data_IF_268500008680
#
_entry.id   IF_268500008680
#
_cell.length_a   1.000
_cell.length_b   1.000
_cell.length_c   1.000
_cell.angle_alpha   90.00
_cell.angle_beta   90.00
_cell.angle_gamma   90.00
#
_symmetry.space_group_name_H-M   'P 1'
#
loop_
_entity.id
_entity.type
_entity.pdbx_description
1 polymer ?
#
# COMPACT_ATOMS: atom_id res chain seq x y z
N UNK A 1 -42.37 5.82 4.06
CA UNK A 1 -42.01 4.15 4.12
C UNK A 1 -40.69 4.13 5.38
N UNK A 2 -41.65 3.91 6.30
CA UNK A 2 -40.71 3.80 7.56
C UNK A 2 -39.39 2.93 7.66
N UNK A 3 -38.70 2.77 7.50
CA UNK A 3 -37.22 1.98 8.51
C UNK A 3 -37.39 1.70 9.46
N UNK A 4 -37.55 0.44 9.55
CA UNK A 4 -37.83 -0.43 10.95
C UNK A 4 -36.79 -0.79 11.54
N UNK A 5 -35.59 0.01 12.50
CA UNK A 5 -34.61 -0.53 12.93
C UNK A 5 -35.36 -2.35 14.28
N UNK A 6 -34.86 -3.53 14.06
CA UNK A 6 -35.06 -4.53 15.03
C UNK A 6 -33.75 -4.30 15.98
N UNK A 7 -33.76 -3.92 16.78
CA UNK A 7 -32.55 -4.07 18.13
C UNK A 7 -33.29 -5.37 18.50
N UNK A 8 -32.49 -6.42 18.98
CA UNK A 8 -32.21 -7.40 19.48
C UNK A 8 -31.31 -7.73 21.37
N UNK A 9 -31.90 -7.28 22.05
CA UNK A 9 -30.82 -6.97 23.00
C UNK A 9 -31.02 -8.37 24.00
N UNK A 10 -30.80 -8.96 24.42
CA UNK A 10 -30.93 -10.77 25.46
C UNK A 10 -29.92 -10.35 25.70
N UNK A 11 -30.29 -9.71 27.32
CA UNK A 11 -29.49 -9.83 28.72
C UNK A 11 -29.74 -11.14 28.35
N UNK A 12 -29.48 -12.41 29.07
CA UNK A 12 -28.98 -13.25 30.00
C UNK A 12 -27.89 -13.67 31.10
N UNK A 13 -28.32 -13.03 31.95
CA UNK A 13 -27.66 -12.71 33.60
C UNK A 13 -27.79 -14.52 33.91
N UNK A 14 -26.76 -15.28 34.34
CA UNK A 14 -27.06 -16.11 34.45
C UNK A 14 -25.78 -16.56 35.65
N UNK A 15 -26.15 -16.53 37.06
CA UNK A 15 -25.20 -17.07 37.99
C UNK A 15 -25.02 -18.29 38.09
N UNK A 16 -23.67 -18.80 38.53
CA UNK A 16 -23.60 -20.03 38.50
C UNK A 16 -22.06 -19.83 38.36
N UNK A 17 -21.73 -20.87 39.86
CA UNK A 17 -20.32 -21.18 40.53
C UNK A 17 -19.08 -21.26 39.47
N UNK A 18 -18.37 -20.66 40.04
CA UNK A 18 -16.72 -20.73 39.33
C UNK A 18 -16.30 -22.45 38.89
N UNK A 19 -15.54 -22.45 37.38
CA UNK A 19 -14.59 -23.38 37.54
C UNK A 19 -13.49 -22.43 36.88
N UNK A 20 -12.72 -22.82 37.71
CA UNK A 20 -11.07 -22.00 37.45
C UNK A 20 -11.04 -21.82 36.13
N UNK A 21 -10.56 -20.31 35.85
CA UNK A 21 -10.47 -19.50 35.12
C UNK A 21 -8.94 -19.85 34.27
N UNK A 22 -9.05 -21.16 33.35
CA UNK A 22 -7.63 -21.14 32.12
C UNK A 22 -7.85 -20.20 31.56
N UNK A 23 -7.34 -18.82 31.95
CA UNK A 23 -6.61 -17.85 30.84
C UNK A 23 -6.45 -19.04 29.76
N UNK A 24 -7.24 -18.72 28.71
CA UNK A 24 -6.89 -18.71 27.27
C UNK A 24 -6.04 -17.28 27.03
N UNK A 25 -4.53 -18.04 26.77
CA UNK A 25 -3.67 -17.30 26.25
C UNK A 25 -4.54 -16.59 25.00
N UNK A 26 -4.73 -15.85 25.28
CA UNK A 26 -5.79 -15.51 23.54
C UNK A 26 -4.59 -15.68 22.91
N UNK A 27 -4.81 -15.91 21.85
CA UNK A 27 -3.82 -16.06 20.55
C UNK A 27 -3.86 -15.10 19.76
N UNK A 28 -3.21 -14.01 20.18
CA UNK A 28 -3.14 -13.17 19.33
C UNK A 28 -1.36 -13.58 19.27
N UNK A 29 -1.61 -14.32 17.89
CA UNK A 29 -0.29 -14.66 17.47
C UNK A 29 0.15 -13.30 16.65
N UNK A 30 1.73 -13.60 17.69
CA UNK A 30 2.19 -11.82 17.18
C UNK A 30 2.67 -12.00 15.94
N UNK A 31 2.05 -11.03 15.25
CA UNK A 31 2.11 -10.97 14.13
C UNK A 31 3.98 -10.78 14.06
N UNK A 32 5.04 -11.05 13.68
CA UNK A 32 6.45 -11.07 13.64
C UNK A 32 6.76 -10.97 12.33
N UNK A 33 7.42 -9.94 12.17
CA UNK A 33 8.31 -9.77 10.20
C UNK A 33 9.39 -9.73 10.89
N UNK A 34 10.10 -11.04 10.11
CA UNK A 34 11.23 -11.49 10.21
C UNK A 34 12.26 -10.11 10.02
N UNK A 35 12.14 -8.89 9.45
CA UNK A 35 12.53 -7.58 8.94
C UNK A 35 12.90 -6.69 9.96
N UNK A 36 11.96 -7.07 11.42
CA UNK A 36 12.32 -6.11 12.77
C UNK A 36 13.62 -6.19 13.03
N UNK A 37 14.22 -5.32 13.46
CA UNK A 37 14.98 -5.41 14.61
C UNK A 37 14.95 -5.76 16.01
N UNK A 38 15.45 -7.00 16.48
CA UNK A 38 14.69 -7.35 17.77
C UNK A 38 15.23 -6.42 18.90
N UNK A 39 16.33 -6.08 18.87
CA UNK A 39 16.45 -4.67 19.78
C UNK A 39 15.63 -3.89 19.90
N UNK A 40 15.15 -3.20 18.81
CA UNK A 40 14.49 -2.03 18.37
C UNK A 40 13.43 -2.29 19.16
N UNK A 41 12.42 -3.30 18.39
CA UNK A 41 11.46 -4.23 18.47
C UNK A 41 10.87 -4.07 20.08
N UNK A 42 12.04 -4.37 21.13
CA UNK A 42 12.06 -4.60 22.70
C UNK A 42 12.45 -3.30 22.96
N UNK A 43 12.67 -2.30 22.72
CA UNK A 43 12.55 -0.88 23.03
C UNK A 43 11.46 -0.35 22.42
N UNK A 44 10.97 -0.35 21.53
CA UNK A 44 9.38 0.03 21.11
C UNK A 44 8.21 -0.61 21.96
N UNK A 45 8.94 -1.48 22.32
CA UNK A 45 7.47 -2.54 23.49
C UNK A 45 7.30 -1.85 24.63
N UNK A 46 8.84 -1.73 25.57
CA UNK A 46 8.72 -1.23 26.75
C UNK A 46 8.07 0.76 26.64
N UNK A 47 8.40 1.34 25.30
CA UNK A 47 7.94 2.61 25.42
C UNK A 47 6.33 2.53 25.81
N UNK A 48 6.05 3.30 26.82
CA UNK A 48 4.67 3.59 27.38
C UNK A 48 3.86 4.65 26.11
N UNK A 49 4.83 5.54 25.72
CA UNK A 49 4.10 6.26 24.49
C UNK A 49 3.91 5.78 23.23
N UNK A 50 4.34 4.72 22.68
CA UNK A 50 4.18 3.82 21.59
C UNK A 50 2.44 3.83 21.38
N UNK A 51 1.81 3.50 20.65
CA UNK A 51 0.38 3.92 20.18
C UNK A 51 0.08 2.47 20.01
N UNK A 52 -0.54 1.82 21.00
CA UNK A 52 -1.04 0.21 21.23
C UNK A 52 -2.64 -0.01 20.48
N UNK A 53 -2.90 -0.21 19.22
CA UNK A 53 -4.03 -0.75 18.59
C UNK A 53 -4.54 -1.81 18.16
N UNK A 54 -4.96 -2.75 19.37
CA UNK A 54 -5.09 -3.80 18.74
C UNK A 54 -6.03 -4.59 18.03
N UNK A 55 -7.13 -3.64 18.36
CA UNK A 55 -8.06 -3.53 16.78
C UNK A 55 -7.65 -3.41 15.30
N UNK A 56 -7.34 -2.77 15.53
CA UNK A 56 -6.72 -1.87 14.08
C UNK A 56 -5.16 -2.76 13.06
N UNK A 57 -4.61 -3.28 14.49
CA UNK A 57 -3.56 -4.39 14.20
C UNK A 57 -4.05 -5.89 13.70
N UNK A 58 -5.32 -6.12 14.52
CA UNK A 58 -5.88 -7.40 14.20
C UNK A 58 -6.69 -7.28 12.79
N UNK A 59 -7.03 -6.30 12.46
CA UNK A 59 -8.11 -5.87 11.40
C UNK A 59 -7.41 -6.03 10.06
N UNK A 60 -6.16 -4.90 9.92
CA UNK A 60 -5.31 -5.16 8.99
C UNK A 60 -3.72 -5.74 8.90
N UNK A 61 -4.16 -6.56 9.35
CA UNK A 61 -2.99 -8.03 9.75
C UNK A 61 -1.63 -7.37 10.46
N UNK A 62 -1.14 -6.36 10.67
CA UNK A 62 -0.02 -5.55 11.34
C UNK A 62 0.60 -5.76 12.39
N UNK A 63 2.08 -5.42 12.81
CA UNK A 63 1.56 -4.74 14.29
C UNK A 63 2.82 -3.36 14.17
N UNK A 64 1.93 -1.96 14.56
CA UNK A 64 2.82 -1.06 14.82
C UNK A 64 4.15 -1.14 15.52
N UNK A 65 4.33 -2.07 16.48
CA UNK A 65 5.43 -2.26 17.34
C UNK A 65 6.59 -2.80 16.06
N UNK A 66 5.88 -3.75 15.47
CA UNK A 66 6.82 -4.57 14.51
C UNK A 66 7.14 -3.54 13.31
N UNK A 67 6.00 -3.22 12.62
CA UNK A 67 6.36 -2.06 11.66
C UNK A 67 7.33 -0.76 12.18
N UNK A 68 7.12 0.12 12.79
CA UNK A 68 8.43 0.72 13.69
C UNK A 68 10.22 0.38 13.78
N UNK A 69 9.84 -0.80 14.21
CA UNK A 69 11.32 -1.70 14.18
C UNK A 69 11.77 -2.29 13.09
N UNK A 70 11.60 -1.75 11.66
CA UNK A 70 12.02 -2.06 10.51
C UNK A 70 12.53 -0.72 10.22
N UNK A 71 14.02 -1.04 9.98
CA UNK A 71 14.97 -0.13 10.02
C UNK A 71 14.56 0.78 8.35
N UNK A 72 14.20 1.94 8.30
CA UNK A 72 13.91 3.03 7.24
C UNK A 72 14.89 3.51 6.53
N UNK A 73 15.78 4.00 7.22
CA UNK A 73 17.15 5.26 7.09
C UNK A 73 18.71 4.78 7.02
N UNK A 74 18.78 3.73 6.97
CA UNK A 74 19.85 2.87 6.95
C UNK A 74 20.33 3.08 4.93
N UNK A 75 21.64 3.24 4.86
CA UNK A 75 22.15 3.55 3.48
C UNK A 75 21.49 2.05 2.87
N UNK A 76 21.10 2.13 1.89
CA UNK A 76 20.71 0.75 1.09
C UNK A 76 19.20 0.43 2.06
N UNK A 77 18.51 0.99 2.93
CA UNK A 77 17.27 1.21 3.11
C UNK A 77 16.43 0.60 1.72
N UNK A 78 15.89 -0.56 1.58
CA UNK A 78 14.62 -0.38 0.24
C UNK A 78 13.49 0.31 0.76
N UNK A 79 13.15 1.45 -0.19
CA UNK A 79 12.09 1.87 0.51
C UNK A 79 10.67 1.28 -0.10
N UNK A 80 9.66 1.45 0.31
CA UNK A 80 8.48 0.47 0.41
C UNK A 80 8.38 0.63 -1.32
N UNK A 81 7.68 1.79 -1.81
CA UNK A 81 7.69 1.91 -3.08
C UNK A 81 8.70 1.96 -4.25
N UNK A 82 10.36 2.04 -3.60
CA UNK A 82 11.45 1.72 -5.07
C UNK A 82 11.01 1.46 -6.29
N UNK A 83 11.36 2.09 -6.76
CA UNK A 83 11.46 1.91 -8.01
C UNK A 83 9.87 1.47 -8.71
N UNK A 84 8.87 2.27 -8.04
CA UNK A 84 7.69 2.22 -8.47
C UNK A 84 6.69 3.24 -9.17
N UNK A 85 6.30 2.93 -10.14
CA UNK A 85 5.58 4.50 -10.13
C UNK A 85 4.12 4.59 -10.39
N UNK A 86 3.04 5.44 -9.45
CA UNK A 86 1.68 5.36 -9.48
C UNK A 86 0.96 6.36 -10.51
N UNK A 87 -0.29 5.90 -10.68
CA UNK A 87 -1.18 6.63 -11.48
C UNK A 87 -2.60 6.83 -10.73
N UNK A 88 -3.48 8.02 -10.47
CA UNK A 88 -4.54 7.30 -9.57
C UNK A 88 -5.32 8.10 -10.96
N UNK A 89 -6.53 7.30 -11.05
CA UNK A 89 -7.80 7.50 -12.08
C UNK A 89 -8.57 8.79 -11.36
N UNK A 90 -9.09 9.70 -11.92
CA UNK A 90 -10.08 10.86 -11.70
C UNK A 90 -11.20 10.08 -11.24
N UNK A 91 -12.06 10.39 -10.24
CA UNK A 91 -12.84 9.81 -9.45
C UNK A 91 -12.86 8.85 -8.11
N UNK A 92 -11.35 8.92 -7.91
CA UNK A 92 -10.56 7.56 -6.95
C UNK A 92 -10.11 8.50 -5.81
N UNK A 93 -9.61 9.64 -6.17
CA UNK A 93 -8.82 10.45 -5.39
C UNK A 93 -9.94 11.49 -4.69
N UNK A 94 -10.13 11.71 -3.83
CA UNK A 94 -11.06 12.87 -2.65
C UNK A 94 -12.85 12.47 -2.48
N UNK A 95 -12.77 11.02 -2.99
CA UNK A 95 -14.00 10.23 -3.54
C UNK A 95 -13.90 9.12 -1.89
N UNK A 96 -12.87 7.78 -2.35
CA UNK A 96 -12.65 6.86 -2.16
C UNK A 96 -11.48 6.94 -1.25
N UNK A 97 -10.37 7.66 -1.63
CA UNK A 97 -8.94 7.92 -1.35
C UNK A 97 -8.70 9.46 -1.06
N UNK A 98 -7.59 9.29 0.12
CA UNK A 98 -7.39 10.81 0.12
C UNK A 98 -7.42 11.82 -1.04
N UNK A 99 -7.30 13.32 -1.20
CA UNK A 99 -6.90 14.19 -1.98
C UNK A 99 -5.75 13.76 -2.81
N UNK A 100 -5.56 13.91 -4.40
CA UNK A 100 -4.57 13.45 -4.87
C UNK A 100 -3.39 13.86 -4.12
N UNK A 101 -2.99 15.27 -4.18
CA UNK A 101 -1.97 15.57 -3.38
C UNK A 101 -1.00 15.34 -2.05
N UNK A 102 -2.28 14.71 -1.14
CA UNK A 102 -2.28 13.77 0.34
C UNK A 102 -1.28 12.20 -0.51
N UNK A 103 -1.96 11.71 -1.71
CA UNK A 103 -2.34 10.28 -1.66
C UNK A 103 -0.53 10.73 -2.74
N UNK A 104 -0.02 12.03 -3.24
CA UNK A 104 1.05 12.23 -4.10
C UNK A 104 2.48 12.08 -2.58
N UNK A 105 1.77 12.74 -1.76
CA UNK A 105 3.26 12.81 -0.43
C UNK A 105 3.17 11.19 0.23
N UNK A 106 2.27 10.63 0.31
CA UNK A 106 2.10 9.47 0.86
C UNK A 106 3.42 8.41 -0.07
N UNK A 107 2.98 8.47 -1.55
CA UNK A 107 3.34 7.12 -2.45
C UNK A 107 5.42 8.27 -2.37
N UNK A 108 5.77 9.37 -2.94
CA UNK A 108 6.96 9.79 -3.03
C UNK A 108 7.37 9.68 -1.43
N UNK A 109 6.81 10.11 -0.05
CA UNK A 109 7.69 9.33 1.36
C UNK A 109 7.82 8.15 1.38
N UNK A 110 7.06 6.98 0.81
CA UNK A 110 7.35 5.63 0.69
C UNK A 110 8.36 5.38 -0.67
N UNK A 111 9.16 6.18 -1.30
CA UNK A 111 9.69 6.30 -1.97
C UNK A 111 9.67 6.09 -3.83
N UNK A 112 8.10 6.08 -3.99
CA UNK A 112 7.85 5.78 -5.25
C UNK A 112 7.71 7.37 -5.86
N UNK A 113 7.06 7.08 -7.29
CA UNK A 113 7.27 8.14 -8.30
C UNK A 113 5.51 8.47 -8.26
N UNK A 114 5.17 9.70 -8.31
CA UNK A 114 3.85 10.08 -8.48
C UNK A 114 3.63 10.32 -10.23
N UNK A 115 2.63 9.87 -11.18
CA UNK A 115 2.64 10.11 -12.42
C UNK A 115 1.47 11.22 -12.52
N UNK A 116 0.79 11.96 -13.05
CA UNK A 116 0.21 13.01 -13.14
C UNK A 116 -0.56 12.62 -14.82
N UNK A 117 -0.02 11.30 -15.48
CA UNK A 117 -1.28 11.39 -16.48
C UNK A 117 -0.40 9.62 -17.16
N UNK A 118 -0.93 8.70 -17.39
CA UNK A 118 -0.39 8.00 -18.28
C UNK A 118 0.74 8.13 -19.15
N UNK A 119 0.51 9.18 -19.82
CA UNK A 119 1.50 9.47 -20.87
C UNK A 119 2.45 9.33 -20.70
N UNK A 120 2.95 10.04 -18.76
CA UNK A 120 4.32 10.38 -19.00
C UNK A 120 4.54 9.04 -18.08
N UNK A 121 3.87 8.23 -17.98
CA UNK A 121 4.49 6.73 -17.97
C UNK A 121 4.73 5.64 -19.51
N UNK A 122 4.50 6.72 -20.52
CA UNK A 122 4.82 6.27 -21.77
C UNK A 122 5.86 6.84 -22.27
N UNK A 123 6.65 7.76 -21.59
CA UNK A 123 7.74 8.97 -21.86
C UNK A 123 8.69 7.62 -21.17
N UNK A 124 8.14 7.47 -19.83
CA UNK A 124 9.20 6.71 -18.95
C UNK A 124 9.72 5.78 -19.12
N UNK A 125 8.74 5.12 -20.26
CA UNK A 125 9.18 3.23 -20.25
C UNK A 125 9.70 3.45 -21.76
N UNK A 126 9.83 4.73 -22.98
CA UNK A 126 10.52 4.41 -24.01
C UNK A 126 11.34 5.30 -23.66
N UNK A 127 12.13 6.05 -22.77
CA UNK A 127 13.22 6.27 -22.21
C UNK A 127 13.95 5.40 -21.90
N UNK A 128 13.73 4.32 -21.03
CA UNK A 128 14.39 2.84 -20.74
C UNK A 128 14.65 2.36 -21.39
N UNK A 129 14.47 1.94 -23.02
CA UNK A 129 14.39 1.16 -23.60
C UNK A 129 15.29 2.03 -24.89
N UNK A 130 15.48 2.75 -24.81
CA UNK A 130 16.32 3.93 -25.79
C UNK A 130 17.69 4.47 -25.37
N UNK A 131 18.63 3.75 -24.13
CA UNK A 131 20.11 3.57 -24.02
C UNK A 131 21.16 3.27 -24.61
N UNK A 132 21.33 3.08 -26.11
CA UNK A 132 21.78 3.08 -27.00
C UNK A 132 22.22 4.13 -28.08
N UNK A 133 21.48 5.26 -27.99
CA UNK A 133 21.91 6.81 -28.81
C UNK A 133 21.71 7.52 -28.32
N UNK A 134 22.81 8.36 -28.67
CA UNK A 134 23.10 10.46 -28.42
C UNK A 134 21.66 10.62 -28.61
N UNK A 135 21.77 11.68 -27.02
CA UNK A 135 20.77 12.87 -26.43
C UNK A 135 20.39 13.98 -27.38
N UNK A 136 19.11 14.56 -27.76
CA UNK A 136 18.85 15.80 -28.27
C UNK A 136 17.93 16.07 -27.08
N UNK A 137 18.47 17.07 -25.98
CA UNK A 137 17.19 17.52 -24.72
C UNK A 137 16.19 17.90 -25.16
N UNK A 138 15.59 17.29 -24.25
CA UNK A 138 14.18 17.32 -23.58
C UNK A 138 14.39 18.42 -22.60
N UNK A 139 14.33 19.41 -22.07
CA UNK A 139 14.26 20.75 -20.70
C UNK A 139 13.32 20.40 -20.33
N UNK A 140 12.92 19.63 -19.63
CA UNK A 140 12.83 19.70 -17.92
C UNK A 140 11.75 19.01 -17.30
N UNK A 141 12.55 19.16 -15.68
CA UNK A 141 11.96 17.69 -15.05
C UNK A 141 12.55 16.26 -14.81
N UNK A 142 13.67 16.02 -15.60
CA UNK A 142 14.08 14.96 -15.76
C UNK A 142 15.28 14.54 -15.16
N UNK A 143 15.56 15.19 -13.72
CA UNK A 143 16.92 15.17 -12.80
C UNK A 143 17.08 14.47 -11.93
N UNK A 144 16.05 13.68 -11.77
CA UNK A 144 15.99 12.85 -10.60
C UNK A 144 16.09 11.19 -10.98
N UNK A 145 15.71 10.78 -12.49
CA UNK A 145 15.70 9.54 -12.69
C UNK A 145 16.76 8.92 -12.28
N UNK A 146 16.33 7.51 -11.37
CA UNK A 146 18.04 6.83 -10.99
C UNK A 146 18.08 5.83 -11.98
N UNK A 147 19.31 5.49 -12.68
CA UNK A 147 19.63 4.32 -13.26
C UNK A 147 18.72 3.33 -14.03
N UNK A 148 18.34 3.25 -15.04
CA UNK A 148 18.28 2.07 -15.89
C UNK A 148 17.35 0.55 -15.14
N UNK A 149 16.74 1.09 -14.05
CA UNK A 149 15.86 -0.32 -13.77
C UNK A 149 14.23 -0.41 -14.44
N UNK A 150 14.42 -1.51 -14.47
CA UNK A 150 12.59 -1.91 -14.84
C UNK A 150 11.79 -1.41 -13.36
N UNK A 151 10.84 -0.36 -14.00
CA UNK A 151 9.87 0.30 -13.21
C UNK A 151 8.30 -0.28 -12.99
N UNK A 152 7.83 -0.25 -12.16
CA UNK A 152 6.38 -1.43 -11.89
C UNK A 152 5.67 0.06 -12.14
N UNK A 153 4.46 0.19 -13.09
CA UNK A 153 3.27 0.98 -12.92
C UNK A 153 2.38 0.41 -12.04
N UNK A 154 2.32 1.07 -11.09
CA UNK A 154 0.73 0.48 -10.76
C UNK A 154 -0.47 1.71 -10.64
N UNK A 155 -1.66 1.39 -11.27
CA UNK A 155 -3.11 2.21 -11.62
C UNK A 155 -3.35 2.14 -10.38
N UNK A 156 -4.30 3.19 -9.96
CA UNK A 156 -4.55 2.93 -8.26
C UNK A 156 -6.32 3.29 -9.12
N UNK A 157 -7.29 2.48 -9.24
CA UNK A 157 -8.62 2.70 -9.75
C UNK A 157 -9.48 1.72 -9.00
N UNK A 158 -10.42 2.51 -8.69
CA UNK A 158 -12.32 2.11 -8.48
C UNK A 158 -12.24 1.21 -9.39
N UNK A 159 -12.97 -0.13 -9.48
CA UNK A 159 -13.96 -1.47 -10.33
C UNK A 159 -14.67 -1.24 -11.01
N UNK A 160 -15.53 0.52 -10.84
CA UNK A 160 -16.63 1.02 -11.37
C UNK A 160 -16.33 2.08 -12.15
N UNK A 161 -14.95 2.55 -12.12
CA UNK A 161 -14.48 4.06 -13.15
C UNK A 161 -13.44 3.21 -13.98
N UNK A 162 -12.36 1.88 -13.50
CA UNK A 162 -11.41 0.99 -14.37
C UNK A 162 -11.85 1.19 -15.85
N UNK A 163 -13.39 0.66 -16.29
CA UNK A 163 -14.12 1.02 -17.74
C UNK A 163 -14.05 2.42 -18.37
N UNK A 164 -14.17 2.88 -17.75
CA UNK A 164 -14.07 4.45 -18.66
C UNK A 164 -13.18 5.30 -18.74
N UNK A 165 -11.96 5.26 -17.80
CA UNK A 165 -10.72 5.68 -17.54
C UNK A 165 -9.59 5.09 -18.26
N UNK A 166 -9.21 4.14 -18.07
CA UNK A 166 -8.61 3.42 -18.77
C UNK A 166 -8.25 3.00 -19.68
N UNK A 167 -7.22 3.21 -20.78
CA UNK A 167 -7.17 3.35 -22.40
C UNK A 167 -7.13 1.48 -22.39
N UNK A 168 -7.85 1.08 -23.00
CA UNK A 168 -8.15 -0.37 -23.74
C UNK A 168 -6.57 -1.23 -23.84
N UNK A 169 -6.15 -0.29 -24.69
CA UNK A 169 -4.21 -1.02 -24.59
C UNK A 169 -3.57 -1.11 -23.88
N UNK A 170 -4.06 -0.41 -22.35
CA UNK A 170 -3.06 -0.10 -21.56
C UNK A 170 -3.82 -1.56 -20.36
N UNK A 171 -4.67 -1.61 -20.80
CA UNK A 171 -5.61 -2.91 -19.92
C UNK A 171 -5.04 -3.95 -20.56
N UNK A 172 -5.39 -3.97 -21.96
CA UNK A 172 -4.65 -5.23 -22.77
C UNK A 172 -3.36 -5.50 -21.93
N UNK A 173 -2.29 -4.51 -22.00
CA UNK A 173 -0.96 -4.65 -21.60
C UNK A 173 -1.08 -5.20 -20.54
N UNK A 174 -1.26 -4.81 -19.51
CA UNK A 174 -1.90 -5.51 -18.47
C UNK A 174 -2.18 -6.91 -18.19
N UNK A 175 -2.93 -7.16 -18.74
CA UNK A 175 -3.81 -8.47 -19.14
C UNK A 175 -2.98 -9.04 -19.89
N UNK A 176 -1.87 -8.85 -20.42
CA UNK A 176 -1.12 -10.24 -21.77
C UNK A 176 0.00 -10.31 -20.44
N UNK A 177 0.07 -9.67 -19.33
CA UNK A 177 0.76 -10.49 -18.43
C UNK A 177 2.55 -10.01 -18.71
N UNK A 178 2.88 -9.00 -19.33
CA UNK A 178 4.20 -8.05 -19.81
C UNK A 178 4.88 -8.35 -18.36
N UNK A 179 6.13 -8.48 -17.66
CA UNK A 179 6.49 -8.98 -16.51
C UNK A 179 7.13 -7.36 -15.98
N UNK A 180 7.12 -6.27 -17.20
CA UNK A 180 7.71 -5.40 -17.05
C UNK A 180 6.12 -4.33 -16.94
N UNK A 181 5.11 -4.73 -17.24
CA UNK A 181 3.88 -3.90 -16.66
C UNK A 181 3.14 -4.40 -15.19
N UNK A 182 3.11 -3.61 -14.61
CA UNK A 182 1.68 -2.70 -14.56
C UNK A 182 0.89 -3.65 -14.03
N UNK A 183 -0.12 -3.48 -12.65
CA UNK A 183 -1.24 -4.06 -12.56
C UNK A 183 -2.18 -2.41 -12.41
N UNK A 184 -3.62 -3.00 -12.18
CA UNK A 184 -5.01 -2.09 -11.44
C UNK A 184 -5.15 -2.46 -10.16
N UNK A 185 -4.74 -1.87 -9.26
CA UNK A 185 -4.96 -2.03 -8.12
C UNK A 185 -5.94 -0.93 -7.12
N UNK A 186 -6.53 -1.70 -6.02
CA UNK A 186 -7.46 -0.80 -5.03
C UNK A 186 -6.25 -0.09 -4.25
N UNK A 187 -6.77 1.14 -3.68
CA UNK A 187 -6.18 1.90 -2.46
C UNK A 187 -5.74 1.22 -1.57
N UNK A 188 -6.65 0.48 -1.22
CA UNK A 188 -6.67 -0.21 0.17
C UNK A 188 -4.98 -1.11 -0.12
N UNK A 189 -4.51 -1.30 -1.30
CA UNK A 189 -2.92 -2.23 -1.57
C UNK A 189 -1.59 -0.82 -1.25
N UNK A 190 -1.97 0.28 -1.17
CA UNK A 190 -1.16 1.07 -0.88
C UNK A 190 -1.26 1.32 0.53
N UNK A 191 -1.95 1.89 1.25
CA UNK A 191 -2.67 1.47 2.69
C UNK A 191 -1.89 0.29 3.30
N UNK A 192 -2.22 -1.23 3.17
CA UNK A 192 -1.65 -1.83 3.62
C UNK A 192 0.03 -2.08 3.12
N UNK A 193 0.61 -1.53 2.26
CA UNK A 193 1.65 -1.94 1.93
C UNK A 193 2.43 -0.60 2.86
N UNK A 194 1.88 1.16 3.15
CA UNK A 194 2.52 1.02 3.72
C UNK A 194 2.36 0.57 5.56
N UNK A 195 1.48 0.36 5.83
CA UNK A 195 1.30 -0.78 6.82
C UNK A 195 2.10 -1.83 7.57
N UNK A 196 2.39 -2.86 5.98
CA UNK A 196 3.42 -3.92 6.04
C UNK A 196 4.22 -3.15 5.87
N UNK A 197 4.82 -2.54 5.17
CA UNK A 197 6.26 -2.12 5.38
C UNK A 197 6.73 -2.75 3.62
N UNK A 198 5.91 -3.39 2.43
CA UNK A 198 5.88 -4.56 1.67
C UNK A 198 4.73 -4.17 0.57
N UNK A 199 5.13 -4.18 -0.23
CA UNK A 199 4.12 -4.99 -1.36
C UNK A 199 3.66 -5.90 -1.92
N UNK A 200 2.50 -6.31 -1.88
CA UNK A 200 2.45 -8.09 -1.78
C UNK A 200 1.44 -7.76 -3.04
N UNK A 201 1.63 -7.79 -4.67
CA UNK A 201 1.07 -7.16 -5.85
C UNK A 201 -0.32 -8.65 -5.87
N UNK A 202 -0.12 -9.66 -5.98
CA UNK A 202 -0.35 -11.15 -6.43
C UNK A 202 -2.18 -11.15 -5.49
N UNK A 203 -1.69 -10.43 -4.65
CA UNK A 203 -3.10 -10.51 -3.63
C UNK A 203 -4.37 -9.41 -4.21
N UNK A 204 -3.68 -8.28 -4.62
CA UNK A 204 -4.88 -7.04 -4.72
C UNK A 204 -4.93 -6.80 -6.12
N UNK A 205 -4.01 -7.16 -7.04
CA UNK A 205 -5.17 -6.89 -8.25
C UNK A 205 -6.52 -7.26 -8.91
N UNK A 206 -6.91 -6.03 -9.25
CA UNK A 206 -8.86 -5.95 -9.60
C UNK A 206 -9.01 -7.27 -10.63
N UNK A 207 -9.52 -7.86 -10.45
CA UNK A 207 -10.04 -9.22 -11.72
C UNK A 207 -11.01 -8.50 -12.56
#
# INVERSE_FOLDING_TARGET
DCIKAKSLVEVVTETGAAPAKKVKKSDTALIQDARADAVLLQQIRASTYVVQDAEKEKLWGFSMATTLAIPRNTPGAVKIFDKMCFFCTKGVCGETAPPADELRAIIESGGGHWLASLDEWNQYASASTSSTGTAKSAKNSAKDAPDGAARTLAVISHPTVLKKEVNKKVLEAISKGDPATSGVYSIELVFLACLKQRVEFEAHQLK
#
